data_IF_427318607370
#
_entry.id   IF_427318607370
#
_cell.length_a   1.000
_cell.length_b   1.000
_cell.length_c   1.000
_cell.angle_alpha   90.00
_cell.angle_beta   90.00
_cell.angle_gamma   90.00
#
_symmetry.space_group_name_H-M   'P 1'
#
loop_
_entity.id
_entity.type
_entity.pdbx_description
1 polymer ?
2 polymer ?
3 non-polymer ?
4 water ?
#
# COMPACT_ATOMS: atom_id res chain seq x y z
N UNK A 7 -3.93 -14.37 -19.90
CA UNK A 7 -4.50 -13.85 -18.67
C UNK A 7 -3.75 -14.36 -17.42
N UNK A 8 -2.61 -13.72 -17.12
CA UNK A 8 -1.72 -14.04 -16.00
C UNK A 8 -2.40 -14.01 -14.66
N UNK A 9 -3.31 -13.03 -14.43
CA UNK A 9 -4.01 -12.86 -13.15
C UNK A 9 -4.96 -14.03 -12.84
N UNK A 10 -5.73 -14.51 -13.85
CA UNK A 10 -6.62 -15.65 -13.62
C UNK A 10 -5.83 -16.92 -13.29
N UNK A 11 -4.77 -17.21 -14.08
CA UNK A 11 -3.91 -18.38 -13.94
C UNK A 11 -3.20 -18.42 -12.59
N UNK A 12 -2.62 -17.27 -12.15
CA UNK A 12 -1.92 -17.09 -10.88
C UNK A 12 -2.84 -17.35 -9.68
N UNK A 13 -4.04 -16.74 -9.68
CA UNK A 13 -5.04 -16.88 -8.62
C UNK A 13 -5.54 -18.33 -8.48
N UNK A 14 -5.76 -19.02 -9.63
CA UNK A 14 -6.21 -20.42 -9.68
C UNK A 14 -5.16 -21.33 -9.04
N UNK A 15 -3.88 -21.14 -9.40
CA UNK A 15 -2.76 -21.91 -8.88
C UNK A 15 -2.65 -21.83 -7.34
N UNK A 16 -2.86 -20.63 -6.76
CA UNK A 16 -2.81 -20.37 -5.31
C UNK A 16 -4.03 -20.99 -4.60
N UNK A 17 -5.26 -20.71 -5.11
CA UNK A 17 -6.51 -21.20 -4.50
C UNK A 17 -6.59 -22.74 -4.55
N UNK A 18 -6.28 -23.36 -5.71
CA UNK A 18 -6.29 -24.81 -5.90
C UNK A 18 -5.29 -25.55 -4.99
N UNK A 19 -4.04 -25.03 -4.89
CA UNK A 19 -3.00 -25.61 -4.04
C UNK A 19 -3.40 -25.64 -2.58
N UNK A 20 -3.94 -24.52 -2.05
CA UNK A 20 -4.38 -24.36 -0.66
C UNK A 20 -5.59 -25.24 -0.33
N UNK A 21 -6.57 -25.34 -1.25
CA UNK A 21 -7.76 -26.17 -1.07
C UNK A 21 -7.40 -27.68 -1.04
N UNK A 22 -6.42 -28.10 -1.88
CA UNK A 22 -5.89 -29.46 -1.96
C UNK A 22 -5.28 -29.92 -0.61
N UNK A 23 -4.34 -29.11 -0.06
CA UNK A 23 -3.65 -29.40 1.20
C UNK A 23 -4.52 -29.23 2.44
N UNK A 24 -5.67 -28.54 2.35
CA UNK A 24 -6.58 -28.40 3.50
C UNK A 24 -7.40 -29.68 3.65
N UNK A 25 -7.66 -30.38 2.53
CA UNK A 25 -8.40 -31.64 2.49
C UNK A 25 -7.49 -32.85 2.74
N UNK A 26 -6.28 -32.85 2.15
CA UNK A 26 -5.28 -33.92 2.30
C UNK A 26 -4.61 -33.84 3.68
N UNK A 27 -4.23 -32.63 4.08
CA UNK A 27 -3.54 -32.37 5.33
C UNK A 27 -2.03 -32.44 5.15
N UNK A 28 -1.59 -32.46 3.88
CA UNK A 28 -0.18 -32.56 3.49
C UNK A 28 0.22 -31.39 2.58
N UNK A 29 1.13 -30.52 3.08
CA UNK A 29 1.67 -29.36 2.37
C UNK A 29 2.59 -29.79 1.20
N UNK A 30 2.79 -28.89 0.21
CA UNK A 30 3.66 -29.12 -0.95
C UNK A 30 4.18 -27.79 -1.51
N UNK A 39 8.41 -17.76 -5.87
CA UNK A 39 8.44 -16.31 -6.05
C UNK A 39 7.28 -15.57 -5.33
N UNK A 40 6.36 -14.95 -6.11
CA UNK A 40 5.21 -14.22 -5.57
C UNK A 40 4.11 -15.18 -5.04
N UNK A 41 3.94 -16.32 -5.72
CA UNK A 41 2.97 -17.35 -5.35
C UNK A 41 3.37 -18.06 -4.07
N UNK A 42 4.68 -18.30 -3.92
CA UNK A 42 5.32 -18.91 -2.76
C UNK A 42 4.98 -18.10 -1.50
N UNK A 43 5.12 -16.75 -1.59
CA UNK A 43 4.83 -15.81 -0.50
C UNK A 43 3.34 -15.74 -0.17
N UNK A 44 2.47 -15.78 -1.21
CA UNK A 44 1.00 -15.72 -1.04
C UNK A 44 0.43 -16.94 -0.29
N UNK A 45 0.93 -18.17 -0.58
CA UNK A 45 0.49 -19.41 0.11
C UNK A 45 0.83 -19.40 1.61
N UNK A 46 2.04 -18.90 1.98
CA UNK A 46 2.50 -18.77 3.38
C UNK A 46 1.52 -17.90 4.19
N UNK A 47 1.13 -16.74 3.63
CA UNK A 47 0.17 -15.79 4.20
C UNK A 47 -1.22 -16.43 4.29
N UNK A 48 -1.66 -17.11 3.21
CA UNK A 48 -2.98 -17.75 3.13
C UNK A 48 -3.13 -18.83 4.20
N UNK A 49 -2.07 -19.65 4.42
CA UNK A 49 -2.08 -20.69 5.47
C UNK A 49 -2.25 -20.04 6.84
N UNK A 50 -1.48 -18.98 7.12
CA UNK A 50 -1.52 -18.27 8.40
C UNK A 50 -2.87 -17.57 8.69
N UNK A 51 -3.38 -16.77 7.73
CA UNK A 51 -4.62 -15.99 7.91
C UNK A 51 -5.87 -16.85 7.70
N UNK A 52 -5.83 -17.74 6.71
CA UNK A 52 -6.93 -18.65 6.38
C UNK A 52 -7.32 -19.57 7.52
N UNK A 53 -6.32 -20.22 8.15
CA UNK A 53 -6.52 -21.11 9.30
C UNK A 53 -6.96 -20.32 10.54
N UNK A 54 -6.66 -19.03 10.55
CA UNK A 54 -7.07 -18.11 11.61
C UNK A 54 -8.56 -17.80 11.50
N UNK A 55 -9.00 -17.38 10.27
CA UNK A 55 -10.39 -17.05 9.92
C UNK A 55 -11.33 -18.25 10.14
N UNK A 56 -10.86 -19.47 9.78
CA UNK A 56 -11.61 -20.73 9.95
C UNK A 56 -12.01 -20.98 11.42
N UNK A 57 -11.09 -20.70 12.37
CA UNK A 57 -11.29 -20.85 13.81
C UNK A 57 -12.23 -19.77 14.35
N UNK A 58 -11.96 -18.50 14.01
CA UNK A 58 -12.75 -17.34 14.43
C UNK A 58 -14.21 -17.33 13.91
N UNK A 59 -14.49 -18.08 12.81
CA UNK A 59 -15.83 -18.13 12.21
C UNK A 59 -16.42 -19.55 12.04
N UNK A 60 -16.02 -20.51 12.89
CA UNK A 60 -16.52 -21.89 12.86
C UNK A 60 -18.06 -22.00 12.99
N UNK A 61 -18.66 -21.22 13.92
CA UNK A 61 -20.10 -21.16 14.18
C UNK A 61 -20.89 -20.73 12.94
N UNK A 62 -20.38 -19.72 12.21
CA UNK A 62 -20.98 -19.19 10.98
C UNK A 62 -20.75 -20.14 9.81
N UNK A 63 -19.54 -20.76 9.75
CA UNK A 63 -19.14 -21.70 8.70
C UNK A 63 -19.94 -23.00 8.71
N UNK A 64 -20.06 -23.64 9.91
CA UNK A 64 -20.82 -24.88 10.08
C UNK A 64 -22.33 -24.69 9.84
N UNK A 65 -22.82 -23.50 10.18
CA UNK A 65 -24.21 -23.10 9.98
C UNK A 65 -24.54 -22.94 8.52
N UNK A 66 -23.57 -22.41 7.75
CA UNK A 66 -23.70 -22.23 6.29
C UNK A 66 -23.56 -23.60 5.61
N UNK A 67 -22.62 -24.45 6.08
CA UNK A 67 -22.38 -25.79 5.53
C UNK A 67 -23.62 -26.70 5.67
N UNK A 68 -24.30 -26.67 6.82
CA UNK A 68 -25.51 -27.46 7.09
C UNK A 68 -26.72 -26.95 6.28
N UNK A 69 -26.76 -25.63 6.02
CA UNK A 69 -27.80 -24.95 5.23
C UNK A 69 -27.66 -25.30 3.73
N UNK A 70 -26.41 -25.48 3.24
CA UNK A 70 -26.12 -25.80 1.84
C UNK A 70 -26.48 -27.25 1.47
N UNK A 71 -26.17 -28.22 2.38
CA UNK A 71 -26.43 -29.66 2.23
C UNK A 71 -25.76 -30.21 0.96
N UNK A 72 -24.41 -30.25 0.98
CA UNK A 72 -23.55 -30.74 -0.11
C UNK A 72 -23.31 -32.24 0.09
N UNK A 73 -23.91 -33.07 -0.76
CA UNK A 73 -23.79 -34.53 -0.69
C UNK A 73 -23.17 -35.16 -1.96
N UNK A 74 -23.23 -34.44 -3.11
CA UNK A 74 -22.69 -34.91 -4.40
C UNK A 74 -22.21 -33.77 -5.33
N UNK A 75 -21.68 -34.15 -6.53
CA UNK A 75 -21.14 -33.29 -7.59
C UNK A 75 -22.12 -32.23 -8.11
N UNK A 76 -23.42 -32.55 -8.15
CA UNK A 76 -24.47 -31.64 -8.61
C UNK A 76 -24.56 -30.42 -7.70
N UNK A 77 -24.48 -30.64 -6.37
CA UNK A 77 -24.51 -29.59 -5.34
C UNK A 77 -23.35 -28.60 -5.49
N UNK A 78 -22.13 -29.11 -5.80
CA UNK A 78 -20.90 -28.33 -6.01
C UNK A 78 -21.06 -27.36 -7.20
N UNK A 79 -21.73 -27.81 -8.28
CA UNK A 79 -21.98 -26.97 -9.47
C UNK A 79 -23.04 -25.89 -9.22
N UNK A 80 -23.94 -26.12 -8.25
CA UNK A 80 -25.00 -25.17 -7.89
C UNK A 80 -24.51 -24.12 -6.87
N UNK A 81 -23.33 -24.34 -6.25
CA UNK A 81 -22.72 -23.43 -5.26
C UNK A 81 -22.33 -22.08 -5.87
N UNK A 82 -22.02 -22.05 -7.18
CA UNK A 82 -21.66 -20.82 -7.89
C UNK A 82 -22.76 -19.74 -7.81
N UNK A 83 -24.05 -20.16 -7.70
CA UNK A 83 -25.21 -19.27 -7.58
C UNK A 83 -25.15 -18.50 -6.27
N UNK A 84 -25.10 -19.23 -5.12
CA UNK A 84 -25.02 -18.69 -3.76
C UNK A 84 -23.75 -17.83 -3.61
N UNK A 85 -22.61 -18.32 -4.17
CA UNK A 85 -21.31 -17.64 -4.16
C UNK A 85 -21.41 -16.22 -4.64
N UNK A 86 -21.88 -16.02 -5.89
CA UNK A 86 -22.07 -14.71 -6.53
C UNK A 86 -23.11 -13.87 -5.77
N UNK A 87 -24.20 -14.51 -5.32
CA UNK A 87 -25.28 -13.87 -4.58
C UNK A 87 -24.82 -13.19 -3.27
N UNK A 88 -24.04 -13.89 -2.43
CA UNK A 88 -23.62 -13.33 -1.13
C UNK A 88 -22.28 -12.56 -1.22
N UNK A 89 -21.33 -12.97 -2.10
CA UNK A 89 -20.04 -12.28 -2.23
C UNK A 89 -20.18 -10.88 -2.83
N UNK A 90 -21.16 -10.69 -3.73
CA UNK A 90 -21.43 -9.41 -4.39
C UNK A 90 -22.34 -8.46 -3.60
N UNK A 91 -22.95 -8.94 -2.49
CA UNK A 91 -23.91 -8.19 -1.65
C UNK A 91 -23.47 -6.75 -1.25
N UNK A 92 -22.37 -6.61 -0.50
CA UNK A 92 -21.90 -5.30 -0.06
C UNK A 92 -20.64 -4.81 -0.73
N UNK A 93 -19.74 -4.21 0.06
CA UNK A 93 -18.44 -3.65 -0.33
C UNK A 93 -17.36 -4.70 -0.02
N UNK A 94 -16.36 -4.86 -0.93
CA UNK A 94 -15.28 -5.82 -0.75
C UNK A 94 -14.03 -5.21 -0.08
N UNK A 95 -13.18 -6.10 0.48
CA UNK A 95 -11.92 -5.83 1.15
C UNK A 95 -11.10 -7.12 1.20
N UNK A 96 -9.80 -7.05 1.61
CA UNK A 96 -8.94 -8.25 1.67
C UNK A 96 -9.46 -9.33 2.62
N UNK A 97 -10.14 -8.91 3.70
CA UNK A 97 -10.71 -9.79 4.71
C UNK A 97 -11.83 -10.67 4.18
N UNK A 98 -12.73 -10.10 3.35
CA UNK A 98 -13.86 -10.82 2.75
C UNK A 98 -13.37 -11.82 1.71
N UNK A 99 -12.31 -11.45 0.93
CA UNK A 99 -11.62 -12.27 -0.05
C UNK A 99 -11.00 -13.49 0.67
N UNK A 100 -10.39 -13.27 1.85
CA UNK A 100 -9.79 -14.31 2.68
C UNK A 100 -10.89 -15.24 3.23
N UNK A 101 -12.09 -14.70 3.61
CA UNK A 101 -13.23 -15.49 4.11
C UNK A 101 -13.80 -16.40 3.00
N UNK A 102 -13.81 -15.91 1.74
CA UNK A 102 -14.25 -16.63 0.54
C UNK A 102 -13.37 -17.90 0.33
N UNK A 103 -12.03 -17.75 0.40
CA UNK A 103 -11.04 -18.83 0.24
C UNK A 103 -10.99 -19.74 1.50
N UNK A 104 -11.22 -19.18 2.71
CA UNK A 104 -11.20 -19.96 3.96
C UNK A 104 -12.42 -20.87 4.05
N UNK A 105 -13.62 -20.37 3.69
CA UNK A 105 -14.84 -21.18 3.69
C UNK A 105 -14.79 -22.21 2.54
N UNK A 106 -14.08 -21.86 1.45
CA UNK A 106 -13.84 -22.73 0.31
C UNK A 106 -13.01 -23.94 0.71
N UNK A 107 -12.09 -23.72 1.68
CA UNK A 107 -11.23 -24.74 2.27
C UNK A 107 -12.04 -25.60 3.26
N UNK A 108 -12.98 -24.97 4.00
CA UNK A 108 -13.87 -25.59 4.99
C UNK A 108 -14.87 -26.56 4.32
N UNK A 109 -15.21 -26.29 3.04
CA UNK A 109 -16.12 -27.11 2.24
C UNK A 109 -15.32 -28.27 1.63
N UNK A 110 -14.07 -28.02 1.20
CA UNK A 110 -13.16 -29.02 0.63
C UNK A 110 -12.80 -30.11 1.64
N UNK A 111 -12.81 -29.78 2.94
CA UNK A 111 -12.55 -30.71 4.05
C UNK A 111 -13.76 -31.63 4.22
N UNK A 112 -14.99 -31.08 4.07
CA UNK A 112 -16.27 -31.81 4.14
C UNK A 112 -16.34 -32.79 2.95
N UNK A 113 -15.87 -32.35 1.76
CA UNK A 113 -15.83 -33.14 0.53
C UNK A 113 -14.88 -34.35 0.66
N UNK A 114 -13.87 -34.27 1.55
CA UNK A 114 -12.95 -35.37 1.79
C UNK A 114 -13.62 -36.46 2.64
N UNK A 115 -14.36 -36.04 3.70
CA UNK A 115 -15.07 -36.96 4.61
C UNK A 115 -16.22 -37.72 3.95
N UNK A 116 -16.94 -37.07 3.01
CA UNK A 116 -18.08 -37.65 2.30
C UNK A 116 -17.67 -38.38 1.01
N UNK A 117 -16.34 -38.60 0.81
CA UNK A 117 -15.71 -39.27 -0.33
C UNK A 117 -16.13 -38.65 -1.68
N UNK A 118 -15.88 -37.34 -1.82
CA UNK A 118 -16.16 -36.53 -3.02
C UNK A 118 -14.93 -35.64 -3.35
N UNK A 119 -13.71 -36.18 -3.12
CA UNK A 119 -12.42 -35.52 -3.34
C UNK A 119 -12.20 -35.01 -4.77
N UNK A 120 -12.89 -35.64 -5.74
CA UNK A 120 -12.87 -35.29 -7.17
C UNK A 120 -13.50 -33.92 -7.43
N UNK A 121 -14.36 -33.44 -6.50
CA UNK A 121 -15.05 -32.16 -6.57
C UNK A 121 -14.24 -30.99 -5.97
N UNK A 122 -12.99 -31.25 -5.49
CA UNK A 122 -12.14 -30.20 -4.92
C UNK A 122 -11.59 -29.27 -6.03
N UNK A 123 -11.04 -29.84 -7.13
CA UNK A 123 -10.51 -29.07 -8.26
C UNK A 123 -11.61 -28.17 -8.95
N UNK A 124 -12.84 -28.65 -9.29
CA UNK A 124 -13.84 -27.76 -9.90
C UNK A 124 -14.33 -26.65 -8.97
N UNK A 125 -14.39 -26.92 -7.64
CA UNK A 125 -14.80 -25.94 -6.62
C UNK A 125 -13.78 -24.78 -6.59
N UNK A 126 -12.48 -25.11 -6.65
CA UNK A 126 -11.38 -24.16 -6.70
C UNK A 126 -11.48 -23.28 -7.97
N UNK A 127 -11.93 -23.87 -9.09
CA UNK A 127 -12.11 -23.16 -10.38
C UNK A 127 -13.26 -22.16 -10.29
N UNK A 128 -14.39 -22.60 -9.69
CA UNK A 128 -15.59 -21.78 -9.46
C UNK A 128 -15.29 -20.58 -8.54
N UNK A 129 -14.47 -20.78 -7.48
CA UNK A 129 -14.03 -19.74 -6.53
C UNK A 129 -13.19 -18.67 -7.24
N UNK A 130 -12.18 -19.12 -8.04
CA UNK A 130 -11.29 -18.25 -8.82
C UNK A 130 -12.09 -17.44 -9.85
N UNK A 131 -13.06 -18.11 -10.50
CA UNK A 131 -13.92 -17.50 -11.52
C UNK A 131 -14.69 -16.31 -10.94
N UNK A 132 -15.39 -16.51 -9.81
CA UNK A 132 -16.16 -15.46 -9.12
C UNK A 132 -15.24 -14.28 -8.69
N UNK A 133 -14.08 -14.59 -8.05
CA UNK A 133 -13.11 -13.62 -7.56
C UNK A 133 -12.66 -12.68 -8.68
N UNK A 134 -12.09 -13.24 -9.76
CA UNK A 134 -11.53 -12.53 -10.93
C UNK A 134 -12.63 -11.81 -11.75
N UNK A 135 -13.75 -12.49 -12.06
CA UNK A 135 -14.84 -11.90 -12.85
C UNK A 135 -15.51 -10.67 -12.22
N UNK A 136 -15.81 -10.73 -10.90
CA UNK A 136 -16.48 -9.63 -10.19
C UNK A 136 -15.55 -8.52 -9.65
N UNK A 137 -14.27 -8.86 -9.34
CA UNK A 137 -13.36 -7.92 -8.68
C UNK A 137 -12.01 -7.61 -9.37
N UNK A 138 -11.79 -8.03 -10.64
CA UNK A 138 -10.53 -7.79 -11.40
C UNK A 138 -9.93 -6.39 -11.20
N UNK A 139 -10.76 -5.34 -11.31
CA UNK A 139 -10.33 -3.96 -11.19
C UNK A 139 -9.83 -3.62 -9.78
N UNK A 140 -10.56 -4.09 -8.75
CA UNK A 140 -10.21 -3.92 -7.34
C UNK A 140 -8.87 -4.58 -7.07
N UNK A 141 -8.70 -5.86 -7.51
CA UNK A 141 -7.46 -6.65 -7.37
C UNK A 141 -6.26 -5.93 -8.03
N UNK A 142 -6.45 -5.40 -9.27
CA UNK A 142 -5.40 -4.68 -10.01
C UNK A 142 -5.00 -3.39 -9.25
N UNK A 143 -5.99 -2.57 -8.82
CA UNK A 143 -5.68 -1.35 -8.05
C UNK A 143 -4.89 -1.67 -6.75
N UNK A 144 -5.27 -2.77 -6.07
CA UNK A 144 -4.66 -3.23 -4.81
C UNK A 144 -3.33 -3.99 -4.98
N UNK A 145 -2.73 -4.03 -6.21
CA UNK A 145 -1.44 -4.69 -6.54
C UNK A 145 -1.49 -6.24 -6.46
N UNK A 146 -2.64 -6.82 -6.81
CA UNK A 146 -2.87 -8.26 -6.87
C UNK A 146 -2.39 -9.06 -5.67
N UNK A 147 -1.58 -10.11 -5.93
CA UNK A 147 -1.06 -11.01 -4.90
C UNK A 147 0.16 -10.43 -4.16
N UNK A 148 0.83 -9.42 -4.75
CA UNK A 148 1.93 -8.70 -4.08
C UNK A 148 1.28 -7.90 -2.97
N UNK A 149 0.17 -7.23 -3.29
CA UNK A 149 -0.64 -6.44 -2.35
C UNK A 149 -1.21 -7.23 -1.20
N UNK A 150 -1.70 -8.46 -1.49
CA UNK A 150 -2.27 -9.41 -0.53
C UNK A 150 -1.24 -9.76 0.59
N UNK A 151 0.02 -10.02 0.18
CA UNK A 151 1.16 -10.35 1.04
C UNK A 151 1.54 -9.13 1.96
N UNK A 152 1.65 -7.93 1.36
CA UNK A 152 2.01 -6.68 2.01
C UNK A 152 0.96 -6.25 3.02
N UNK A 153 -0.35 -6.52 2.72
CA UNK A 153 -1.47 -6.15 3.59
C UNK A 153 -1.41 -6.90 4.94
N UNK A 154 -1.26 -8.24 4.89
CA UNK A 154 -1.23 -9.11 6.06
C UNK A 154 0.18 -9.27 6.71
N UNK A 155 1.19 -8.49 6.28
CA UNK A 155 2.53 -8.64 6.85
C UNK A 155 2.60 -8.22 8.32
N UNK A 156 3.20 -9.11 9.15
CA UNK A 156 3.39 -8.95 10.60
C UNK A 156 4.84 -9.21 10.99
N UNK B 1 16.24 -0.96 15.53
CA UNK B 1 16.81 0.05 14.65
C UNK B 1 16.38 -0.20 13.19
N UNK B 2 15.15 0.24 12.84
CA UNK B 2 14.61 0.13 11.50
C UNK B 2 15.06 1.39 10.76
N UNK B 3 16.02 1.24 9.80
CA UNK B 3 16.58 2.39 9.04
C UNK B 3 16.66 2.16 7.53
N UNK B 4 16.79 3.28 6.78
CA UNK B 4 16.94 3.35 5.32
C UNK B 4 18.08 4.35 5.09
N UNK B 5 19.03 4.02 4.19
CA UNK B 5 20.20 4.85 3.93
C UNK B 5 20.54 4.92 2.43
N UNK B 6 20.43 6.12 1.84
CA UNK B 6 20.67 6.42 0.43
C UNK B 6 22.13 6.65 0.10
N UNK B 7 22.56 6.27 -1.13
CA UNK B 7 23.91 6.44 -1.65
C UNK B 7 23.86 6.72 -3.17
N UNK B 8 24.91 7.36 -3.68
CA UNK B 8 25.07 7.58 -5.11
C UNK B 8 25.05 9.00 -5.65
N UNK B 9 24.50 9.93 -4.89
CA UNK B 9 24.41 11.33 -5.27
C UNK B 9 25.73 11.98 -5.59
N UNK B 10 25.69 12.93 -6.52
CA UNK B 10 26.85 13.71 -6.93
C UNK B 10 26.57 14.64 -8.08
N UNK B 11 27.59 15.39 -8.48
CA UNK B 11 27.56 16.34 -9.59
C UNK B 11 27.63 15.58 -10.91
N UNK B 12 26.73 15.92 -11.85
CA UNK B 12 26.72 15.29 -13.18
C UNK B 12 26.36 16.33 -14.26
N UNK B 13 26.90 16.17 -15.49
CA UNK B 13 26.65 17.05 -16.63
C UNK B 13 25.26 16.78 -17.25
N UNK B 14 24.59 17.80 -17.86
CA UNK B 14 23.30 17.53 -18.52
C UNK B 14 23.43 16.46 -19.58
N UNK B 15 22.52 15.50 -19.57
CA UNK B 15 22.52 14.36 -20.47
C UNK B 15 23.31 13.18 -19.92
N UNK B 16 23.88 13.35 -18.73
CA UNK B 16 24.67 12.29 -18.09
C UNK B 16 23.84 11.18 -17.49
N UNK B 17 24.51 10.28 -16.78
CA UNK B 17 23.90 9.13 -16.13
C UNK B 17 24.42 9.05 -14.72
N UNK B 18 23.56 8.60 -13.78
CA UNK B 18 23.89 8.40 -12.36
C UNK B 18 22.99 7.30 -11.79
N UNK B 19 23.54 6.45 -10.89
CA UNK B 19 22.84 5.33 -10.23
C UNK B 19 22.78 5.51 -8.70
N UNK B 20 21.54 5.46 -8.14
CA UNK B 20 21.26 5.59 -6.71
C UNK B 20 20.99 4.24 -6.06
N UNK B 21 21.45 4.10 -4.80
CA UNK B 21 21.23 2.91 -3.96
C UNK B 21 20.58 3.28 -2.66
N UNK B 22 19.72 2.37 -2.11
CA UNK B 22 19.13 2.55 -0.79
C UNK B 22 19.24 1.25 -0.01
N UNK B 23 19.99 1.26 1.10
CA UNK B 23 20.18 0.08 1.96
C UNK B 23 19.20 0.09 3.13
N UNK B 24 18.43 -1.02 3.28
CA UNK B 24 17.44 -1.27 4.33
C UNK B 24 18.00 -2.14 5.46
N UNK B 25 17.74 -1.77 6.71
CA UNK B 25 18.17 -2.51 7.90
C UNK B 25 17.03 -2.55 8.92
N UNK B 26 16.95 -3.64 9.68
CA UNK B 26 16.03 -3.84 10.78
C UNK B 26 14.66 -4.40 10.48
N UNK B 27 14.40 -4.83 9.22
CA UNK B 27 13.08 -5.37 8.85
C UNK B 27 13.09 -6.36 7.68
N UNK B 28 12.01 -7.17 7.54
CA UNK B 28 11.82 -8.11 6.40
C UNK B 28 11.52 -7.27 5.11
N UNK B 29 12.58 -6.86 4.39
CA UNK B 29 12.53 -6.01 3.19
C UNK B 29 11.68 -6.63 2.05
N UNK B 30 11.76 -7.95 1.89
CA UNK B 30 10.99 -8.68 0.87
C UNK B 30 9.45 -8.62 1.04
N UNK B 31 8.94 -8.02 2.13
CA UNK B 31 7.49 -7.93 2.39
C UNK B 31 6.92 -6.50 2.34
N UNK B 32 7.64 -5.54 1.73
CA UNK B 32 7.26 -4.13 1.63
C UNK B 32 7.39 -3.51 0.24
N UNK B 33 6.44 -2.60 -0.11
CA UNK B 33 6.50 -1.75 -1.29
C UNK B 33 7.52 -0.61 -0.94
N UNK B 34 8.31 -0.17 -1.93
CA UNK B 34 9.33 0.86 -1.73
C UNK B 34 9.13 2.00 -2.75
N UNK B 35 9.48 3.23 -2.33
CA UNK B 35 9.29 4.46 -3.07
C UNK B 35 10.52 5.33 -3.11
N UNK B 36 10.60 6.20 -4.15
CA UNK B 36 11.57 7.28 -4.27
C UNK B 36 10.76 8.59 -4.25
N UNK B 37 11.26 9.62 -3.52
CA UNK B 37 10.62 10.93 -3.38
C UNK B 37 11.75 11.95 -3.44
N UNK B 38 11.63 13.00 -4.29
CA UNK B 38 12.67 14.01 -4.45
C UNK B 38 12.24 15.39 -4.00
N UNK B 39 13.22 16.25 -3.64
CA UNK B 39 12.99 17.62 -3.19
C UNK B 39 14.04 18.58 -3.72
N UNK B 40 13.66 19.39 -4.73
CA UNK B 40 14.52 20.44 -5.33
C UNK B 40 14.90 21.46 -4.23
N UNK B 41 16.12 22.05 -4.25
CA UNK B 41 16.49 22.98 -3.16
C UNK B 41 15.51 24.14 -2.94
N UNK B 42 15.06 24.28 -1.68
CA UNK B 42 14.10 25.30 -1.27
C UNK B 42 12.68 25.11 -1.78
N UNK B 43 12.37 23.91 -2.36
CA UNK B 43 11.07 23.57 -2.96
C UNK B 43 10.35 22.44 -2.19
N UNK B 44 9.20 21.99 -2.71
CA UNK B 44 8.38 20.96 -2.08
C UNK B 44 8.68 19.52 -2.47
N UNK B 45 8.03 18.57 -1.80
CA UNK B 45 8.18 17.13 -2.08
C UNK B 45 7.57 16.73 -3.42
N UNK B 46 8.25 15.81 -4.13
CA UNK B 46 7.77 15.28 -5.39
C UNK B 46 8.04 13.78 -5.52
N UNK B 47 6.95 12.97 -5.56
CA UNK B 47 7.01 11.52 -5.77
C UNK B 47 7.64 11.23 -7.11
N UNK B 48 8.49 10.21 -7.17
CA UNK B 48 9.23 9.85 -8.40
C UNK B 48 8.81 8.48 -8.97
N UNK B 49 8.84 7.45 -8.13
CA UNK B 49 8.59 6.05 -8.51
C UNK B 49 8.26 5.15 -7.30
N UNK B 50 7.70 3.95 -7.61
CA UNK B 50 7.37 2.90 -6.64
C UNK B 50 7.43 1.48 -7.24
N UNK B 51 7.82 0.50 -6.41
CA UNK B 51 7.94 -0.91 -6.80
C UNK B 51 7.35 -1.79 -5.68
N UNK B 52 6.52 -2.83 -6.05
CA UNK B 52 5.94 -3.75 -5.09
C UNK B 52 6.99 -4.76 -4.59
N UNK B 53 6.64 -5.62 -3.62
CA UNK B 53 7.60 -6.55 -3.00
C UNK B 53 8.26 -7.53 -3.99
N UNK B 54 7.49 -8.10 -4.93
CA UNK B 54 7.97 -9.04 -5.94
C UNK B 54 8.31 -8.39 -7.32
N UNK B 55 8.41 -7.04 -7.36
CA UNK B 55 8.73 -6.23 -8.55
C UNK B 55 7.65 -6.27 -9.67
N UNK B 56 6.45 -6.85 -9.38
CA UNK B 56 5.38 -7.01 -10.38
C UNK B 56 4.60 -5.71 -10.73
N UNK B 57 4.46 -4.78 -9.77
CA UNK B 57 3.77 -3.50 -9.90
C UNK B 57 4.76 -2.32 -9.78
N UNK B 58 5.02 -1.65 -10.90
CA UNK B 58 5.93 -0.51 -11.06
C UNK B 58 5.17 0.74 -11.58
N UNK B 59 5.41 1.93 -10.96
CA UNK B 59 4.77 3.20 -11.33
C UNK B 59 5.80 4.33 -11.30
N UNK B 60 5.61 5.33 -12.19
CA UNK B 60 6.48 6.50 -12.33
C UNK B 60 5.65 7.78 -12.47
N UNK B 61 6.21 8.91 -11.99
CA UNK B 61 5.62 10.24 -12.17
C UNK B 61 5.88 10.60 -13.67
N UNK B 62 5.00 11.40 -14.32
CA UNK B 62 5.11 11.83 -15.72
C UNK B 62 6.46 12.49 -16.06
N UNK B 63 7.05 13.27 -15.11
CA UNK B 63 8.30 14.01 -15.33
C UNK B 63 9.60 13.17 -15.42
N UNK B 64 9.55 11.83 -15.19
CA UNK B 64 10.72 10.92 -15.20
C UNK B 64 10.51 9.71 -16.15
N UNK B 65 9.25 9.49 -16.67
CA UNK B 65 8.93 8.34 -17.55
C UNK B 65 9.89 8.30 -18.74
N UNK B 66 10.48 7.13 -18.98
CA UNK B 66 11.41 6.94 -20.08
C UNK B 66 12.87 7.23 -19.81
N UNK B 67 13.20 8.02 -18.77
CA UNK B 67 14.60 8.31 -18.45
C UNK B 67 15.07 7.62 -17.15
N UNK B 68 14.15 7.45 -16.17
CA UNK B 68 14.45 6.83 -14.87
C UNK B 68 13.90 5.40 -14.81
N UNK B 69 14.64 4.45 -14.15
CA UNK B 69 14.26 3.04 -13.99
C UNK B 69 14.47 2.56 -12.53
N UNK B 70 13.36 2.19 -11.84
CA UNK B 70 13.36 1.65 -10.47
C UNK B 70 13.59 0.11 -10.47
N UNK B 71 14.41 -0.40 -9.56
CA UNK B 71 14.66 -1.84 -9.41
C UNK B 71 14.99 -2.19 -7.96
N UNK B 72 14.91 -3.49 -7.60
CA UNK B 72 15.22 -3.95 -6.23
C UNK B 72 15.86 -5.35 -6.17
N UNK B 73 16.73 -5.58 -5.18
CA UNK B 73 17.37 -6.88 -4.96
C UNK B 73 17.13 -7.23 -3.52
N UNK B 74 16.09 -8.08 -3.30
CA UNK B 74 15.67 -8.51 -1.98
C UNK B 74 16.77 -9.29 -1.25
N UNK B 75 17.67 -9.98 -1.99
CA UNK B 75 18.78 -10.72 -1.38
C UNK B 75 19.88 -9.78 -0.80
N UNK B 76 19.90 -8.50 -1.19
CA UNK B 76 20.87 -7.53 -0.69
C UNK B 76 20.19 -6.39 0.08
N UNK B 77 18.86 -6.50 0.33
CA UNK B 77 18.06 -5.44 0.99
C UNK B 77 18.25 -4.05 0.32
N UNK B 78 18.37 -4.03 -1.02
CA UNK B 78 18.65 -2.81 -1.77
C UNK B 78 17.60 -2.39 -2.81
N UNK B 79 17.36 -1.07 -2.85
CA UNK B 79 16.46 -0.39 -3.78
C UNK B 79 17.34 0.50 -4.67
N UNK B 80 17.09 0.52 -6.01
CA UNK B 80 17.89 1.35 -6.93
C UNK B 80 17.09 2.32 -7.80
N UNK B 81 17.74 3.45 -8.14
CA UNK B 81 17.22 4.39 -9.11
C UNK B 81 18.25 4.63 -10.22
N UNK B 82 18.02 4.04 -11.40
CA UNK B 82 18.93 4.23 -12.53
C UNK B 82 18.45 5.43 -13.36
N UNK B 83 19.21 6.54 -13.28
CA UNK B 83 18.86 7.80 -13.94
C UNK B 83 19.66 8.13 -15.24
N UNK B 84 19.05 7.94 -16.44
CA UNK B 84 19.69 8.28 -17.74
C UNK B 84 19.09 9.60 -18.27
N UNK B 85 19.73 10.25 -19.26
CA UNK B 85 19.30 11.52 -19.87
C UNK B 85 18.93 12.58 -18.81
N UNK B 86 19.83 12.79 -17.82
CA UNK B 86 19.62 13.75 -16.72
C UNK B 86 19.50 15.20 -17.18
N UNK B 87 18.52 15.94 -16.62
CA UNK B 87 18.20 17.33 -16.97
C UNK B 87 18.41 18.25 -15.79
N UNK B 88 18.58 19.56 -16.02
CA UNK B 88 18.75 20.58 -14.96
C UNK B 88 17.64 20.52 -13.90
N UNK B 89 16.40 20.22 -14.33
CA UNK B 89 15.17 20.11 -13.51
C UNK B 89 15.19 18.92 -12.55
N UNK B 90 16.13 17.97 -12.74
CA UNK B 90 16.25 16.78 -11.90
C UNK B 90 17.08 17.02 -10.63
N UNK B 91 17.75 18.21 -10.52
CA UNK B 91 18.55 18.62 -9.34
C UNK B 91 17.65 18.58 -8.10
N UNK B 92 18.02 17.75 -7.12
CA UNK B 92 17.23 17.51 -5.91
C UNK B 92 17.93 16.56 -4.95
N UNK B 93 17.36 16.47 -3.73
CA UNK B 93 17.77 15.53 -2.69
C UNK B 93 16.75 14.38 -2.88
N UNK B 94 17.24 13.16 -3.10
CA UNK B 94 16.36 11.98 -3.32
C UNK B 94 16.26 11.14 -2.06
N UNK B 95 15.01 10.88 -1.62
CA UNK B 95 14.64 10.10 -0.44
C UNK B 95 14.10 8.74 -0.80
N UNK B 96 14.48 7.79 0.03
CA UNK B 96 14.11 6.42 0.07
C UNK B 96 13.01 6.34 1.17
N UNK B 97 11.87 5.66 0.87
CA UNK B 97 10.79 5.58 1.85
C UNK B 97 10.05 4.25 1.80
N UNK B 98 9.74 3.68 3.00
CA UNK B 98 9.02 2.41 3.20
C UNK B 98 7.51 2.65 3.25
N UNK B 99 6.73 1.79 2.58
CA UNK B 99 5.28 1.91 2.53
C UNK B 99 4.63 0.72 3.25
N UNK B 100 3.66 1.02 4.19
CA UNK B 100 2.87 0.08 5.00
C UNK B 100 1.78 -0.58 4.14
N UNK B 101 1.75 -1.90 4.11
CA UNK B 101 0.83 -2.69 3.29
C UNK B 101 -0.65 -2.48 3.53
N UNK B 102 -1.05 -2.29 4.80
CA UNK B 102 -2.43 -2.06 5.21
C UNK B 102 -2.93 -0.60 5.06
N UNK B 103 -2.00 0.39 5.00
CA UNK B 103 -2.38 1.81 4.94
C UNK B 103 -1.84 2.65 3.75
N UNK B 104 -0.69 2.25 3.15
CA UNK B 104 0.03 2.92 2.05
C UNK B 104 0.76 4.20 2.55
N UNK B 105 0.86 4.35 3.87
CA UNK B 105 1.57 5.45 4.50
C UNK B 105 3.07 5.19 4.36
N UNK B 106 3.90 6.27 4.28
CA UNK B 106 5.36 6.17 4.19
C UNK B 106 5.88 6.46 5.59
N UNK B 107 5.98 5.37 6.40
CA UNK B 107 6.35 5.37 7.83
C UNK B 107 7.86 5.53 8.13
N UNK B 108 8.77 5.00 7.27
CA UNK B 108 10.24 5.10 7.44
C UNK B 108 10.83 5.82 6.21
N UNK B 109 11.67 6.84 6.45
CA UNK B 109 12.34 7.63 5.43
C UNK B 109 13.86 7.65 5.73
N UNK B 110 14.69 7.70 4.67
CA UNK B 110 16.14 7.83 4.82
C UNK B 110 16.53 9.29 5.02
N UNK B 111 17.85 9.60 5.06
CA UNK B 111 18.36 10.96 5.26
C UNK B 111 18.52 11.79 3.94
N UNK B 112 18.48 11.11 2.79
CA UNK B 112 18.60 11.75 1.49
C UNK B 112 20.01 11.77 0.89
N UNK B 113 20.08 12.00 -0.44
CA UNK B 113 21.35 12.10 -1.18
C UNK B 113 21.22 13.16 -2.30
N UNK B 114 22.14 14.12 -2.33
CA UNK B 114 22.11 15.21 -3.29
C UNK B 114 22.65 14.86 -4.70
N UNK B 115 21.76 14.97 -5.69
CA UNK B 115 22.00 14.79 -7.13
C UNK B 115 21.94 16.22 -7.71
N UNK B 116 23.06 16.71 -8.25
CA UNK B 116 23.22 18.05 -8.83
C UNK B 116 23.49 17.95 -10.34
N UNK B 117 22.54 18.37 -11.20
CA UNK B 117 22.75 18.34 -12.64
C UNK B 117 23.16 19.73 -13.12
N UNK B 118 24.40 19.86 -13.67
CA UNK B 118 24.94 21.13 -14.17
C UNK B 118 26.08 20.94 -15.17
N UNK B 136 2.04 23.79 -9.15
CA UNK B 136 1.74 22.86 -10.25
C UNK B 136 1.30 21.46 -9.76
N UNK B 137 1.42 21.19 -8.42
CA UNK B 137 1.02 19.94 -7.75
C UNK B 137 -0.50 19.72 -7.89
N UNK B 138 -0.94 18.46 -7.86
CA UNK B 138 -2.37 18.11 -8.02
C UNK B 138 -3.19 18.35 -6.68
N UNK B 139 -2.53 18.42 -5.49
CA UNK B 139 -3.20 18.72 -4.21
C UNK B 139 -2.77 20.11 -3.72
N UNK B 140 -3.74 21.02 -3.49
CA UNK B 140 -3.44 22.41 -3.13
C UNK B 140 -3.62 22.65 -1.64
N UNK B 141 -2.68 23.43 -1.10
CA UNK B 141 -2.56 23.80 0.32
C UNK B 141 -2.26 25.30 0.42
N UNK B 142 -2.71 26.01 1.48
CA UNK B 142 -2.31 27.42 1.62
C UNK B 142 -0.77 27.50 1.80
N UNK B 143 -0.07 28.46 1.15
CA UNK B 143 1.39 28.49 1.29
C UNK B 143 1.92 28.79 2.69
N UNK B 144 1.10 29.39 3.56
CA UNK B 144 1.47 29.78 4.92
C UNK B 144 0.34 29.63 5.93
N UNK B 145 0.71 29.48 7.22
CA UNK B 145 -0.17 29.41 8.39
C UNK B 145 0.61 29.93 9.59
N UNK B 146 -0.08 30.53 10.56
CA UNK B 146 0.56 31.09 11.75
C UNK B 146 -0.37 31.06 12.96
N UNK B 147 0.20 31.19 14.16
CA UNK B 147 -0.51 31.21 15.42
C UNK B 147 0.38 31.50 16.61
N UNK B 148 -0.22 31.58 17.80
CA UNK B 148 0.48 31.87 19.06
C UNK B 148 0.39 30.64 19.99
N UNK B 149 1.30 30.46 20.98
CA UNK B 149 1.20 29.27 21.85
C UNK B 149 -0.18 29.10 22.49
N UNK B 150 -0.71 27.88 22.39
CA UNK B 150 -2.01 27.53 22.94
C UNK B 150 -3.13 27.56 21.92
N UNK B 151 -2.98 28.40 20.88
CA UNK B 151 -3.95 28.55 19.80
C UNK B 151 -4.13 27.28 18.98
N UNK B 152 -5.35 27.13 18.40
CA UNK B 152 -5.69 26.03 17.51
C UNK B 152 -5.61 26.58 16.07
N UNK B 153 -4.80 25.93 15.24
CA UNK B 153 -4.57 26.30 13.83
C UNK B 153 -4.93 25.09 12.92
N UNK B 154 -5.55 25.38 11.75
CA UNK B 154 -6.00 24.41 10.76
C UNK B 154 -5.29 24.59 9.41
N UNK B 155 -4.81 23.49 8.77
CA UNK B 155 -4.17 23.49 7.44
C UNK B 155 -5.02 22.62 6.50
N UNK B 156 -5.49 23.18 5.37
CA UNK B 156 -6.34 22.48 4.39
C UNK B 156 -5.55 21.84 3.22
N UNK B 157 -6.17 20.80 2.59
CA UNK B 157 -5.66 20.00 1.49
C UNK B 157 -6.83 19.67 0.53
N UNK B 158 -6.77 20.25 -0.68
CA UNK B 158 -7.79 20.10 -1.70
C UNK B 158 -7.37 19.23 -2.91
N UNK B 159 -8.17 18.21 -3.19
CA UNK B 159 -7.99 17.29 -4.30
C UNK B 159 -9.27 17.09 -5.08
N UNK B 160 -9.45 15.94 -5.74
CA UNK B 160 -10.61 15.67 -6.58
C UNK B 160 -11.05 14.23 -6.49
N UNK B 161 -12.11 13.83 -7.23
CA UNK B 161 -12.73 12.49 -7.23
C UNK B 161 -11.78 11.29 -7.29
N UNK B 162 -10.77 11.33 -8.17
CA UNK B 162 -9.83 10.22 -8.41
C UNK B 162 -8.74 10.07 -7.32
N UNK B 163 -8.41 11.16 -6.56
CA UNK B 163 -7.41 11.05 -5.48
C UNK B 163 -8.10 11.00 -4.10
N UNK B 164 -8.24 12.15 -3.39
CA UNK B 164 -8.89 12.23 -2.07
C UNK B 164 -10.33 11.64 -2.08
N UNK B 165 -11.09 11.82 -3.16
CA UNK B 165 -12.45 11.29 -3.25
C UNK B 165 -12.56 9.78 -3.33
N UNK B 166 -11.44 9.09 -3.61
CA UNK B 166 -11.37 7.61 -3.75
C UNK B 166 -10.39 6.93 -2.77
N UNK B 167 -9.46 7.70 -2.18
CA UNK B 167 -8.38 7.19 -1.36
C UNK B 167 -8.18 7.96 -0.04
N UNK B 168 -7.41 7.38 0.92
CA UNK B 168 -7.12 8.04 2.19
C UNK B 168 -6.00 9.10 2.05
N UNK B 169 -5.91 10.05 3.00
CA UNK B 169 -4.93 11.14 3.02
C UNK B 169 -3.88 10.90 4.10
N UNK B 170 -2.61 11.20 3.77
CA UNK B 170 -1.44 11.10 4.67
C UNK B 170 -0.82 12.49 4.81
N UNK B 171 -0.33 12.81 6.01
CA UNK B 171 0.32 14.06 6.34
C UNK B 171 1.76 13.79 6.77
N UNK B 172 2.68 14.72 6.42
CA UNK B 172 4.11 14.61 6.75
C UNK B 172 4.61 15.91 7.30
N UNK B 173 5.42 15.83 8.36
CA UNK B 173 6.05 16.97 9.01
C UNK B 173 7.53 17.04 8.56
N UNK B 174 8.01 18.24 8.28
CA UNK B 174 9.41 18.42 7.92
C UNK B 174 10.00 19.62 8.69
N UNK B 175 10.77 19.30 9.73
CA UNK B 175 11.45 20.28 10.59
C UNK B 175 12.62 20.89 9.79
N UNK B 176 13.09 22.11 10.12
CA UNK B 176 14.18 22.71 9.31
C UNK B 176 15.47 21.87 9.28
N UNK B 177 15.92 21.57 8.06
CA UNK B 177 17.12 20.77 7.82
C UNK B 177 17.05 19.31 8.22
N UNK B 178 15.85 18.69 8.12
CA UNK B 178 15.63 17.28 8.44
C UNK B 178 14.84 16.61 7.29
N UNK B 179 14.80 15.27 7.27
CA UNK B 179 14.03 14.49 6.32
C UNK B 179 12.55 14.45 6.78
N UNK B 180 11.56 14.26 5.87
CA UNK B 180 10.15 14.19 6.34
C UNK B 180 9.87 12.99 7.25
N UNK B 181 8.77 13.06 8.04
CA UNK B 181 8.33 11.99 8.95
C UNK B 181 6.80 11.84 8.97
N UNK B 182 6.30 10.59 9.01
CA UNK B 182 4.86 10.34 9.05
C UNK B 182 4.18 10.97 10.31
N UNK B 183 3.26 11.94 10.09
CA UNK B 183 2.50 12.65 11.12
C UNK B 183 1.10 12.06 11.30
N UNK B 184 0.37 11.87 10.18
CA UNK B 184 -0.99 11.32 10.18
C UNK B 184 -1.13 10.34 9.01
N UNK B 185 -1.83 9.23 9.24
CA UNK B 185 -2.09 8.25 8.19
C UNK B 185 -3.57 7.90 8.20
N UNK B 186 -4.09 7.35 7.10
CA UNK B 186 -5.50 6.97 6.97
C UNK B 186 -6.52 8.07 7.45
N UNK B 187 -6.25 9.33 7.03
CA UNK B 187 -7.05 10.57 7.29
C UNK B 187 -6.87 11.19 8.66
N UNK B 188 -6.94 10.36 9.74
CA UNK B 188 -6.94 10.82 11.13
C UNK B 188 -6.24 9.88 12.13
N UNK B 189 -5.45 8.91 11.67
CA UNK B 189 -4.77 7.99 12.58
C UNK B 189 -3.35 8.49 12.88
N UNK B 190 -2.99 8.52 14.17
CA UNK B 190 -1.67 8.96 14.66
C UNK B 190 -0.77 7.75 14.89
N UNK B 191 0.46 7.71 14.33
CA UNK B 191 1.39 6.64 14.70
C UNK B 191 1.94 6.85 16.13
N UNK B 192 2.59 5.80 16.69
CA UNK B 192 3.20 5.83 18.02
C UNK B 192 4.31 6.89 18.03
N UNK B 193 4.27 7.80 19.00
CA UNK B 193 5.24 8.87 19.09
C UNK B 193 4.72 10.22 18.62
N UNK B 194 3.51 10.25 18.02
CA UNK B 194 2.91 11.52 17.59
C UNK B 194 1.95 12.01 18.69
N UNK B 195 2.18 13.23 19.26
CA UNK B 195 1.27 13.79 20.29
C UNK B 195 -0.18 13.96 19.81
N UNK B 196 -1.13 13.80 20.72
CA UNK B 196 -2.58 13.90 20.45
C UNK B 196 -3.06 15.33 20.12
N UNK B 197 -2.15 16.35 20.19
CA UNK B 197 -2.40 17.74 19.76
C UNK B 197 -2.73 17.72 18.25
N UNK B 198 -2.14 16.75 17.52
CA UNK B 198 -2.30 16.55 16.09
C UNK B 198 -3.51 15.65 15.80
N UNK B 199 -4.38 16.09 14.89
CA UNK B 199 -5.55 15.34 14.48
C UNK B 199 -5.87 15.66 13.01
N UNK B 200 -6.61 14.76 12.37
CA UNK B 200 -6.99 14.95 10.97
C UNK B 200 -8.44 14.68 10.69
N UNK B 201 -8.91 15.08 9.51
CA UNK B 201 -10.29 14.86 9.05
C UNK B 201 -10.33 14.89 7.50
N UNK B 202 -11.33 14.18 6.93
CA UNK B 202 -11.57 14.09 5.49
C UNK B 202 -13.08 14.29 5.25
N UNK B 203 -13.43 15.05 4.20
CA UNK B 203 -14.82 15.31 3.81
C UNK B 203 -14.87 15.55 2.30
N UNK B 204 -15.49 14.63 1.57
CA UNK B 204 -15.59 14.69 0.11
C UNK B 204 -14.24 14.55 -0.58
N UNK B 205 -13.79 15.62 -1.26
CA UNK B 205 -12.52 15.69 -1.98
C UNK B 205 -11.51 16.61 -1.22
N UNK B 206 -11.82 17.00 0.04
CA UNK B 206 -10.94 17.83 0.86
C UNK B 206 -10.53 17.12 2.15
N UNK B 207 -9.49 17.63 2.80
CA UNK B 207 -8.95 17.11 4.03
C UNK B 207 -8.29 18.24 4.80
N UNK B 208 -8.14 18.03 6.10
CA UNK B 208 -7.60 19.05 6.98
C UNK B 208 -6.75 18.47 8.10
N UNK B 209 -5.72 19.24 8.52
CA UNK B 209 -4.81 18.94 9.62
C UNK B 209 -5.03 20.00 10.67
N UNK B 210 -5.26 19.55 11.92
CA UNK B 210 -5.50 20.37 13.11
C UNK B 210 -4.38 20.20 14.15
N UNK B 211 -3.96 21.32 14.76
CA UNK B 211 -2.98 21.39 15.85
C UNK B 211 -3.68 22.14 16.99
N UNK B 212 -4.36 21.40 17.90
CA UNK B 212 -5.13 21.94 19.03
C UNK B 212 -4.21 22.27 20.22
N UNK B 213 -3.67 23.48 20.20
CA UNK B 213 -2.75 23.99 21.23
C UNK B 213 -1.31 24.03 20.74
N UNK B 214 -0.92 25.11 20.04
CA UNK B 214 0.43 25.26 19.49
C UNK B 214 1.56 25.25 20.50
N UNK B 215 2.68 24.62 20.09
CA UNK B 215 3.93 24.55 20.83
C UNK B 215 5.03 24.98 19.86
N UNK B 216 6.14 25.58 20.36
CA UNK B 216 7.23 26.14 19.52
C UNK B 216 7.93 25.09 18.61
N UNK B 217 7.96 23.82 19.02
CA UNK B 217 8.52 22.74 18.19
C UNK B 217 7.58 22.38 16.99
N UNK B 218 6.40 23.04 16.91
CA UNK B 218 5.46 22.83 15.80
C UNK B 218 5.82 23.63 14.58
N UNK B 219 6.76 24.61 14.71
CA UNK B 219 7.24 25.40 13.58
C UNK B 219 7.96 24.47 12.62
N UNK B 220 7.36 24.25 11.44
CA UNK B 220 7.85 23.31 10.43
C UNK B 220 7.05 23.45 9.11
N UNK B 221 7.34 22.56 8.13
CA UNK B 221 6.63 22.47 6.85
C UNK B 221 5.75 21.21 6.90
N UNK B 222 4.50 21.33 6.42
CA UNK B 222 3.51 20.25 6.44
C UNK B 222 3.02 19.97 5.03
N UNK B 223 2.98 18.68 4.63
CA UNK B 223 2.56 18.24 3.30
C UNK B 223 1.52 17.14 3.40
N UNK B 224 0.49 17.19 2.55
CA UNK B 224 -0.50 16.12 2.45
C UNK B 224 -0.15 15.24 1.25
N UNK B 225 -0.75 14.04 1.15
CA UNK B 225 -0.51 13.13 0.04
C UNK B 225 -1.58 12.05 -0.03
N UNK B 226 -1.88 11.61 -1.25
CA UNK B 226 -2.85 10.55 -1.56
C UNK B 226 -2.48 9.92 -2.93
N UNK B 227 -3.00 8.70 -3.17
CA UNK B 227 -2.83 7.97 -4.42
C UNK B 227 -3.90 8.49 -5.38
N UNK B 228 -3.57 8.60 -6.68
CA UNK B 228 -4.50 9.03 -7.73
C UNK B 228 -4.78 7.87 -8.71
N UNK B 229 -6.06 7.41 -8.74
CA UNK B 229 -6.54 6.31 -9.58
C UNK B 229 -6.52 6.55 -11.12
N UNK B 230 -6.53 7.84 -11.56
CA UNK B 230 -6.52 8.21 -12.99
C UNK B 230 -5.09 8.40 -13.53
N UNK B 231 -4.22 8.98 -12.71
CA UNK B 231 -2.83 9.24 -13.04
C UNK B 231 -1.93 8.01 -12.75
N UNK B 232 -2.41 7.06 -11.90
CA UNK B 232 -1.63 5.87 -11.42
C UNK B 232 -0.35 6.38 -10.80
N UNK B 233 -0.50 7.37 -9.90
CA UNK B 233 0.60 8.08 -9.29
C UNK B 233 0.23 8.63 -7.92
N UNK B 234 1.25 8.99 -7.15
CA UNK B 234 1.11 9.60 -5.84
C UNK B 234 1.15 11.08 -6.09
N UNK B 235 0.19 11.78 -5.49
CA UNK B 235 0.13 13.24 -5.60
C UNK B 235 0.33 13.83 -4.21
N UNK B 236 1.27 14.77 -4.12
CA UNK B 236 1.60 15.47 -2.88
C UNK B 236 1.08 16.88 -2.97
N UNK B 237 0.79 17.47 -1.82
CA UNK B 237 0.43 18.88 -1.72
C UNK B 237 1.68 19.73 -1.91
N UNK B 238 1.48 21.01 -2.19
CA UNK B 238 2.58 21.96 -2.40
C UNK B 238 3.26 22.40 -1.12
N UNK B 239 2.65 22.07 0.02
CA UNK B 239 3.18 22.36 1.34
C UNK B 239 2.68 23.63 2.03
N UNK B 240 2.80 23.64 3.37
CA UNK B 240 2.44 24.77 4.21
C UNK B 240 3.55 25.05 5.22
N UNK B 241 4.11 26.27 5.17
CA UNK B 241 5.11 26.75 6.13
C UNK B 241 4.33 27.28 7.34
N UNK B 242 4.45 26.62 8.52
CA UNK B 242 3.76 27.02 9.77
C UNK B 242 4.73 27.74 10.71
N UNK B 243 4.41 29.02 11.06
CA UNK B 243 5.20 29.87 11.94
C UNK B 243 4.52 30.03 13.32
N UNK B 244 5.31 29.93 14.41
CA UNK B 244 4.83 30.11 15.79
C UNK B 244 5.29 31.51 16.23
N UNK B 245 4.32 32.41 16.47
CA UNK B 245 4.52 33.80 16.86
C UNK B 245 4.27 34.03 18.36
N UNK B 246 4.90 35.08 18.92
CA UNK B 246 4.78 35.60 20.30
C UNK B 246 4.82 34.55 21.44
N UNK B 247 6.02 34.04 21.71
CA UNK B 247 6.33 33.13 22.83
C UNK B 247 7.40 33.88 23.65
N UNK B 248 8.41 33.19 24.24
CA UNK B 248 9.51 33.84 24.98
C UNK B 248 10.72 32.92 25.09
X LIG C 1 -21.92 -15.21 7.42
X LIG C 1 -20.65 -13.49 10.21
X LIG C 1 -19.86 -14.82 8.20
X LIG C 1 -20.08 -17.58 5.93
X LIG C 1 -19.59 -18.25 4.84
X LIG C 1 -19.01 -17.56 3.78
X LIG C 1 -18.91 -16.17 3.82
X LIG C 1 -18.32 -15.18 2.96
X LIG C 1 -17.78 -15.45 1.58
X LIG C 1 -18.85 -15.32 0.49
X LIG C 1 -18.92 -16.52 -0.42
X LIG C 1 -19.85 -18.71 -0.61
X LIG C 1 -21.32 -18.98 -0.23
X LIG C 1 -19.52 -21.16 -1.10
X LIG C 1 -18.68 -22.24 -1.34
X LIG C 1 -17.30 -22.09 -1.31
X LIG C 1 -16.75 -20.85 -1.03
X LIG C 1 -18.96 -19.92 -0.78
X LIG C 1 -18.18 -12.59 3.14
X LIG C 1 -17.86 -11.77 3.99
X LIG C 1 -18.19 -12.31 1.86
X LIG C 1 -18.57 -13.95 3.54
X LIG C 1 -19.19 -14.14 4.75
X LIG C 1 -19.39 -15.48 4.95
X LIG C 1 -19.95 -16.19 6.04
X LIG C 1 -20.55 -15.46 7.19
X LIG C 1 -18.40 -14.73 8.47
X LIG C 1 -20.81 -14.25 8.98
X LIG C 1 -22.07 -14.50 8.51
X LIG C 1 -23.12 -15.64 6.64
X LIG C 1 -19.36 -17.69 0.27
X LIG C 1 -17.58 -19.77 -0.78
X LIG C 1 -21.02 -21.33 -1.15
X LIG C 1 -21.70 -20.47 -0.09
#
# INVERSE_FOLDING_TARGET
GPLGSEDDLYRQSLEIISRYLREQATGSKDSKPLGEAGAAGRRALETLRRVGDGVQRNHETAFQGMLRKLDIKNEDDVKSLSRVMIHVFSDGVTNWGRIVTLISFGAFVAKHLKTINQESCIEPLAESITDVLVRTKRDWLVKQRGWDGFVEFFHVEDLEGG
QVTLKESGGGLVKPGGSLRLSCAASGFTFSSYSMNWVRQAPGKGLEWVSSISSSSSYIYYADSVKGRFTISRDNAKNSLYLQMNSLRAEDTAVYYCARQVGATWAFDIWGQGTLVTVSSGGGGSGGGGSGGGGSAQSVLTQPPSASGTPGQRVTISCSGSSSNIGSNTVNWYQQLPGTAPKLLIYSNNQRPSGVPDRFSGSKSGTSASLAISGLQSEDEADYYCAAWDDSLNAWVFGGGTKLTVLGAAAENLYFQ
HVN C1 C2 C3 C7 C8 C9 C10 C11 C12 C13 C14 C15 C16 C19 C20 C21 C22 C24 C27 O1 O2 C25 N2 C26 C6 C5 C4 N1 N C O C23 C18 C17
#
